data_IF_816545024923
#
_entry.id   IF_816545024923
#
_cell.length_a   1.000
_cell.length_b   1.000
_cell.length_c   1.000
_cell.angle_alpha   90.00
_cell.angle_beta   90.00
_cell.angle_gamma   90.00
#
_symmetry.space_group_name_H-M   'P 1'
#
loop_
_entity.id
_entity.type
_entity.pdbx_description
1 polymer ?
#
# COMPACT_ATOMS: atom_id res chain seq x y z
N UNK A 1 33.36 -21.32 -5.51
CA UNK A 1 32.58 -21.35 -4.39
C UNK A 1 33.03 -19.75 -3.40
N UNK A 2 31.62 -19.57 -2.79
CA UNK A 2 31.92 -18.68 -1.97
C UNK A 2 32.50 -16.65 -2.40
N UNK A 3 31.96 -15.72 -1.96
CA UNK A 3 30.58 -15.49 -0.51
C UNK A 3 30.51 -13.88 -0.99
N UNK A 4 29.17 -13.91 -1.10
CA UNK A 4 29.20 -11.88 -0.74
C UNK A 4 27.97 -11.43 -1.01
N UNK A 5 27.00 -12.07 -0.82
CA UNK A 5 25.49 -11.62 -0.80
C UNK A 5 25.68 -10.00 0.04
N UNK A 6 25.31 -9.25 -0.52
CA UNK A 6 25.42 -7.72 0.04
C UNK A 6 24.24 -7.78 0.93
N UNK A 7 24.28 -8.09 2.00
CA UNK A 7 23.33 -7.58 3.44
C UNK A 7 22.98 -6.08 3.38
N UNK A 8 22.61 -5.67 2.02
CA UNK A 8 22.12 -4.22 2.45
C UNK A 8 20.60 -4.30 3.24
N UNK A 9 20.80 -3.69 4.63
CA UNK A 9 19.52 -3.16 4.85
C UNK A 9 18.56 -2.46 3.97
N UNK A 10 18.33 -2.86 2.87
CA UNK A 10 17.64 -2.31 1.76
C UNK A 10 16.19 -1.40 2.33
N UNK A 11 15.80 -0.21 3.16
CA UNK A 11 14.64 -0.04 3.21
C UNK A 11 13.85 -0.14 2.00
N UNK A 12 12.68 -0.01 2.19
CA UNK A 12 11.74 0.62 1.38
C UNK A 12 11.30 1.41 1.12
N UNK A 13 11.62 1.48 -0.02
CA UNK A 13 11.60 2.97 -0.99
C UNK A 13 10.31 3.17 -1.13
N UNK A 14 10.01 4.62 -0.77
CA UNK A 14 8.33 5.29 -1.13
C UNK A 14 7.68 4.59 -2.15
N UNK A 15 8.48 4.99 -2.98
CA UNK A 15 7.77 4.15 -4.57
C UNK A 15 7.38 3.15 -4.85
N UNK A 16 7.64 2.00 -4.22
CA UNK A 16 7.67 0.65 -4.18
C UNK A 16 6.49 0.71 -3.30
N UNK A 17 6.20 1.09 -2.51
CA UNK A 17 4.67 1.43 -2.11
C UNK A 17 3.86 1.95 -2.84
N UNK A 18 3.96 2.87 -3.01
CA UNK A 18 3.02 4.05 -4.06
C UNK A 18 2.86 3.00 -5.34
N UNK A 19 3.51 1.92 -5.71
CA UNK A 19 3.08 1.22 -7.09
C UNK A 19 2.17 0.17 -6.23
N UNK A 20 2.54 -0.32 -5.26
CA UNK A 20 1.43 -1.33 -4.50
C UNK A 20 0.00 -0.70 -4.28
N UNK A 21 0.24 0.91 -3.89
CA UNK A 21 -1.58 1.58 -3.16
C UNK A 21 -2.00 1.60 -4.58
N UNK A 22 -1.62 1.88 -5.40
CA UNK A 22 -1.74 2.28 -6.85
C UNK A 22 -2.30 1.09 -7.26
N UNK A 23 -1.58 0.17 -7.32
CA UNK A 23 -2.57 -1.11 -8.09
C UNK A 23 -3.43 -2.06 -7.14
N UNK A 24 -3.16 -1.46 -6.14
CA UNK A 24 -3.93 -2.57 -4.60
C UNK A 24 -5.44 -1.72 -4.36
N UNK A 25 -5.22 -0.60 -4.49
CA UNK A 25 -5.88 0.11 -3.49
C UNK A 25 -6.65 0.85 -4.18
N UNK A 26 -6.71 2.27 -5.43
CA UNK A 26 -7.30 2.76 -6.00
C UNK A 26 -8.05 2.38 -7.06
N UNK A 27 -8.27 1.34 -7.35
CA UNK A 27 -9.20 0.54 -7.73
C UNK A 27 -10.97 0.86 -7.65
N UNK A 28 -10.80 0.99 -6.12
CA UNK A 28 -11.79 1.29 -4.90
C UNK A 28 -11.71 2.69 -4.36
N UNK A 29 -10.67 3.11 -4.60
CA UNK A 29 -9.97 4.33 -3.51
C UNK A 29 -9.25 5.24 -4.22
N UNK A 30 -9.71 5.74 -5.52
CA UNK A 30 -10.08 7.13 -6.49
C UNK A 30 -10.87 7.65 -6.42
N UNK A 31 -10.15 8.87 -6.65
CA UNK A 31 -11.22 10.24 -7.33
C UNK A 31 -11.91 9.49 -8.62
N UNK A 32 -11.50 9.14 -9.41
CA UNK A 32 -12.55 8.33 -10.22
C UNK A 32 -12.58 6.25 -10.18
N UNK A 33 -12.81 5.53 -9.45
CA UNK A 33 -12.65 4.52 -9.00
C UNK A 33 -12.92 3.71 -10.10
N UNK A 34 -12.31 2.59 -10.55
CA UNK A 34 -12.18 1.59 -11.89
C UNK A 34 -13.56 0.57 -11.45
N UNK A 35 -13.43 -0.16 -10.26
CA UNK A 35 -14.24 -0.91 -9.82
C UNK A 35 -15.92 -1.12 -10.26
N UNK A 36 -16.42 -2.01 -11.03
CA UNK A 36 -17.75 -1.84 -11.03
C UNK A 36 -18.26 -1.76 -9.85
N UNK A 37 -19.58 -0.97 -9.74
CA UNK A 37 -20.10 -0.97 -8.18
C UNK A 37 -19.47 0.21 -7.36
N UNK A 38 -18.56 0.86 -7.66
CA UNK A 38 -18.23 1.98 -6.83
C UNK A 38 -18.21 3.59 -7.94
N UNK A 39 -19.25 4.09 -7.75
CA UNK A 39 -19.19 5.61 -8.37
C UNK A 39 -18.87 6.44 -7.61
N UNK A 40 -18.13 6.29 -6.47
CA UNK A 40 -16.82 7.05 -5.59
C UNK A 40 -16.22 6.54 -4.53
N UNK A 41 -14.69 7.18 -4.37
CA UNK A 41 -14.33 6.27 -2.91
C UNK A 41 -15.09 5.80 -1.64
N UNK A 42 -14.91 4.65 -1.33
CA UNK A 42 -15.39 4.87 -0.14
C UNK A 42 -15.41 5.02 0.88
N UNK A 43 -15.96 6.12 1.89
CA UNK A 43 -15.32 6.30 2.71
C UNK A 43 -14.87 8.23 2.64
N UNK A 44 -14.94 8.20 1.62
CA UNK A 44 -14.46 9.07 1.06
C UNK A 44 -12.23 9.68 0.96
N UNK A 45 -12.31 7.96 1.43
CA UNK A 45 -10.80 8.02 1.11
C UNK A 45 -10.01 7.69 -0.08
N UNK A 46 -9.54 8.52 -0.55
CA UNK A 46 -8.33 8.68 -1.83
C UNK A 46 -6.74 7.90 -1.56
N UNK A 47 -6.05 7.51 -2.66
CA UNK A 47 -4.71 7.43 -2.95
C UNK A 47 -3.96 8.02 -3.98
N UNK A 48 -4.90 8.83 -4.39
CA UNK A 48 -4.51 9.54 -5.87
C UNK A 48 -2.83 10.14 -5.68
N UNK A 49 -2.84 10.43 -4.74
CA UNK A 49 -1.53 11.03 -4.53
C UNK A 49 -0.39 10.80 -3.42
N UNK A 50 0.99 11.15 -3.71
CA UNK A 50 1.66 10.90 -2.41
C UNK A 50 1.52 11.32 -0.95
N UNK A 51 1.05 12.78 -1.09
CA UNK A 51 0.03 13.13 0.13
C UNK A 51 -0.59 12.42 0.88
N UNK A 52 -1.74 12.07 -0.61
CA UNK A 52 -3.22 10.76 0.56
C UNK A 52 -2.45 9.75 0.67
N UNK A 53 -1.57 8.96 0.41
CA UNK A 53 -0.79 7.81 0.75
C UNK A 53 -0.21 7.94 2.11
N UNK A 54 0.69 8.83 2.33
CA UNK A 54 1.34 9.08 3.55
C UNK A 54 0.46 9.90 4.98
N UNK A 55 -0.75 10.46 4.05
CA UNK A 55 -1.15 10.93 5.36
C UNK A 55 -2.77 10.08 6.08
N UNK A 56 -2.87 9.01 4.78
CA UNK A 56 -3.57 7.90 5.18
C UNK A 56 -2.83 6.57 5.80
N UNK A 57 -1.36 6.62 6.17
CA UNK A 57 -0.37 5.82 6.38
C UNK A 57 -1.00 4.64 7.70
N UNK A 58 -1.46 5.02 8.87
CA UNK A 58 -1.92 4.19 9.95
C UNK A 58 -3.11 3.62 9.38
N UNK A 59 -3.79 4.28 8.82
CA UNK A 59 -5.06 3.24 8.01
C UNK A 59 -4.96 2.15 7.04
N UNK A 60 -4.00 2.60 5.99
CA UNK A 60 -3.42 1.97 4.82
C UNK A 60 -2.53 0.24 6.08
N UNK A 61 -2.11 0.78 6.60
CA UNK A 61 -1.24 -0.66 7.91
C UNK A 61 -1.98 -1.24 8.43
N UNK A 62 -3.13 -0.22 9.16
CA UNK A 62 -4.11 -1.77 9.76
C UNK A 62 -5.59 -2.01 9.11
N UNK A 63 -5.51 -1.78 7.61
CA UNK A 63 -6.63 -2.27 7.11
C UNK A 63 -5.92 -3.16 6.28
N UNK A 64 -4.91 -2.99 6.17
CA UNK A 64 -4.18 -4.42 5.02
C UNK A 64 -2.69 -5.08 5.58
N UNK A 65 -2.11 -4.61 6.64
CA UNK A 65 -1.29 -5.61 7.46
C UNK A 65 -1.93 -6.30 8.62
N UNK A 66 -2.70 -5.63 9.46
CA UNK A 66 -2.91 -5.47 10.71
C UNK A 66 -4.18 -6.66 10.82
N UNK A 67 -5.96 -6.05 9.84
CA UNK A 67 -6.33 -6.82 9.70
C UNK A 67 -6.78 -8.04 8.55
N UNK A 68 -5.79 -7.55 7.79
CA UNK A 68 -6.14 -8.00 6.49
C UNK A 68 -7.59 -7.92 6.08
N UNK A 69 -8.45 -6.92 6.55
CA UNK A 69 -9.49 -6.56 5.76
C UNK A 69 -9.81 -5.71 4.47
N UNK A 70 -8.21 -5.36 4.14
CA UNK A 70 -8.37 -4.66 2.61
C UNK A 70 -7.05 -5.24 2.01
N UNK A 71 -7.31 -5.64 0.48
CA UNK A 71 -8.14 -5.09 -0.44
C UNK A 71 -9.67 -5.90 0.33
N UNK A 72 -11.22 -6.01 -0.27
CA UNK A 72 -11.85 -6.68 0.35
C UNK A 72 -11.34 -8.08 -0.65
N UNK A 73 -11.63 -8.85 0.41
CA UNK A 73 -12.47 -10.30 -0.41
C UNK A 73 -10.67 -10.98 -0.68
N UNK A 74 -9.46 -10.08 -1.03
CA UNK A 74 -8.47 -10.03 -1.91
C UNK A 74 -9.12 -9.34 -2.98
N UNK A 75 -9.50 -8.82 -3.46
CA UNK A 75 -10.03 -8.38 -5.13
C UNK A 75 -8.88 -7.78 -5.59
N UNK A 76 -8.54 -7.50 -5.52
CA UNK A 76 -6.98 -6.82 -6.34
C UNK A 76 -5.60 -7.67 -6.13
N UNK A 77 -5.95 -8.43 -5.63
CA UNK A 77 -4.58 -10.16 -5.84
C UNK A 77 -3.57 -9.61 -4.57
N UNK A 78 -3.44 -8.50 -3.23
CA UNK A 78 -2.46 -8.01 -3.28
C UNK A 78 -1.99 -9.83 -1.93
N UNK A 79 -0.55 -9.34 -2.28
CA UNK A 79 0.28 -10.64 -1.82
C UNK A 79 0.98 -10.72 -0.48
N UNK A 80 1.02 -11.24 0.55
CA UNK A 80 1.90 -11.33 1.66
C UNK A 80 3.12 -10.38 1.31
N UNK A 81 3.85 -10.63 0.37
CA UNK A 81 5.06 -9.90 0.50
C UNK A 81 4.58 -8.11 0.08
N UNK A 82 4.04 -7.66 -0.46
CA UNK A 82 3.42 -6.49 -0.35
C UNK A 82 2.99 -6.11 1.14
N UNK A 83 2.37 -7.16 1.26
CA UNK A 83 1.80 -6.35 2.95
C UNK A 83 3.04 -6.21 3.44
N UNK A 84 3.97 -6.99 3.67
CA UNK A 84 5.33 -6.84 4.61
C UNK A 84 6.03 -5.58 4.20
N UNK A 85 5.99 -5.68 3.01
CA UNK A 85 6.46 -4.12 2.48
C UNK A 85 5.83 -2.84 3.24
N UNK A 86 4.26 -3.05 2.89
CA UNK A 86 3.46 -1.53 3.30
C UNK A 86 4.30 -1.72 5.32
N UNK A 87 4.27 -3.03 5.56
CA UNK A 87 4.53 -2.68 7.31
C UNK A 87 6.10 -2.41 7.25
N UNK A 88 7.28 -2.49 6.91
CA UNK A 88 8.19 -1.86 6.81
C UNK A 88 8.17 -0.79 6.77
N UNK A 89 7.48 0.05 5.61
CA UNK A 89 7.18 1.43 5.43
C UNK A 89 6.98 2.07 6.57
N UNK A 90 5.65 1.84 6.57
CA UNK A 90 4.86 2.20 8.16
C UNK A 90 5.93 2.18 9.32
N UNK A 91 6.45 1.28 9.51
CA UNK A 91 7.62 1.38 10.70
C UNK A 91 8.77 2.10 10.76
N UNK A 92 9.18 2.56 9.41
CA UNK A 92 9.98 3.36 9.15
C UNK A 92 9.32 4.73 9.10
N UNK A 93 8.21 5.29 9.17
CA UNK A 93 7.64 6.50 9.55
C UNK A 93 6.76 6.89 8.37
N UNK A 94 6.42 6.14 7.72
CA UNK A 94 5.28 6.32 6.76
C UNK A 94 5.58 7.80 5.37
N UNK A 95 7.09 7.41 5.54
CA UNK A 95 7.40 9.23 4.61
C UNK A 95 7.58 8.96 3.36
N UNK A 96 7.35 10.01 2.18
CA UNK A 96 6.89 9.97 0.80
C UNK A 96 8.51 10.03 0.51
N UNK A 97 9.73 10.98 1.16
CA UNK A 97 10.77 10.52 1.30
C UNK A 97 11.48 11.12 2.18
#
# INVERSE_FOLDING_TARGET
PDTGQDTGSTSVSFSQVQQIVTQRCTVCHATHPSQPGFTAPPKGVVFDTPQDITGQALTIHQQTVVSKAMPIGNLSGMSDAERALIDQWFQAGATAE
#
